data_IF_456912899550
#
_entry.id   IF_456912899550
#
_cell.length_a   1.000
_cell.length_b   1.000
_cell.length_c   1.000
_cell.angle_alpha   90.00
_cell.angle_beta   90.00
_cell.angle_gamma   90.00
#
_symmetry.space_group_name_H-M   'P 1'
#
loop_
_entity.id
_entity.type
_entity.pdbx_description
1 polymer ?
#
# COMPACT_ATOMS: atom_id res chain seq x y z
N UNK A 1 -19.92 -8.96 -5.81
CA UNK A 1 -18.64 -9.43 -6.48
C UNK A 1 -17.66 -10.04 -5.14
N UNK A 2 -17.15 -11.34 -5.48
CA UNK A 2 -16.34 -12.03 -4.62
C UNK A 2 -15.06 -11.31 -4.95
N UNK A 3 -13.82 -11.65 -4.16
CA UNK A 3 -12.40 -11.14 -4.31
C UNK A 3 -11.88 -12.61 -5.14
N UNK A 4 -11.46 -12.09 -5.78
CA UNK A 4 -10.59 -12.87 -7.05
C UNK A 4 -8.96 -13.19 -6.98
N UNK A 5 -8.14 -14.02 -6.87
CA UNK A 5 -6.81 -13.60 -7.00
C UNK A 5 -6.97 -13.46 -8.62
N UNK A 6 -6.01 -11.99 -9.08
CA UNK A 6 -5.47 -11.85 -10.52
C UNK A 6 -6.56 -10.08 -10.23
N UNK A 7 -6.93 -9.88 -9.25
CA UNK A 7 -7.64 -8.29 -8.98
C UNK A 7 -6.43 -7.64 -8.92
N UNK A 8 -6.45 -6.33 -9.84
CA UNK A 8 -5.29 -5.58 -9.57
C UNK A 8 -5.89 -3.93 -9.81
N UNK A 9 -4.85 -3.12 -8.97
CA UNK A 9 -5.13 -1.88 -8.44
C UNK A 9 -4.33 -1.31 -8.81
N UNK A 10 -4.15 0.30 -8.30
CA UNK A 10 -3.37 1.19 -8.77
C UNK A 10 -3.49 2.07 -7.67
N UNK A 11 -2.24 2.87 -7.60
CA UNK A 11 -2.24 4.03 -6.99
C UNK A 11 -0.84 5.31 -7.53
N UNK A 12 -1.18 6.70 -7.45
CA UNK A 12 -0.28 7.71 -7.98
C UNK A 12 0.25 8.75 -7.30
N UNK A 13 1.21 9.38 -7.09
CA UNK A 13 1.53 10.22 -6.32
C UNK A 13 2.54 11.18 -7.29
N UNK A 14 2.75 12.84 -6.76
CA UNK A 14 3.81 12.95 -7.58
C UNK A 14 4.54 13.25 -5.84
N UNK A 15 5.80 13.30 -6.68
CA UNK A 15 7.16 13.37 -5.41
C UNK A 15 7.04 15.33 -5.07
N UNK A 16 6.62 15.74 -3.86
CA UNK A 16 7.03 16.95 -3.42
C UNK A 16 7.55 16.86 -1.90
N UNK A 17 8.17 18.32 -1.66
CA UNK A 17 8.69 18.86 -0.93
C UNK A 17 8.33 17.56 0.25
N UNK A 18 6.88 17.77 0.66
CA UNK A 18 5.94 17.20 1.64
C UNK A 18 6.31 16.02 1.76
N UNK A 19 6.65 14.84 0.79
CA UNK A 19 6.30 13.32 0.85
C UNK A 19 8.13 12.98 1.01
N UNK A 20 9.27 14.03 0.90
CA UNK A 20 10.67 13.36 0.98
C UNK A 20 10.72 12.61 2.08
N UNK A 21 11.62 11.55 1.90
CA UNK A 21 12.38 11.23 3.40
C UNK A 21 12.98 12.59 4.11
N UNK A 22 13.62 13.40 4.04
CA UNK A 22 13.94 14.41 4.90
C UNK A 22 12.67 14.78 5.52
N UNK A 23 11.19 15.63 5.19
CA UNK A 23 10.66 15.64 5.45
C UNK A 23 9.21 15.00 6.70
N UNK A 24 9.45 13.23 6.50
CA UNK A 24 9.01 12.56 7.53
C UNK A 24 10.14 11.99 7.72
N UNK A 25 11.59 12.15 8.07
CA UNK A 25 12.33 11.87 8.85
C UNK A 25 12.62 10.20 8.87
N UNK A 26 12.52 9.55 7.22
CA UNK A 26 12.90 8.44 7.09
C UNK A 26 14.08 8.35 6.60
N UNK A 27 15.05 9.56 6.57
CA UNK A 27 16.10 9.93 5.90
C UNK A 27 16.38 11.30 6.04
N UNK A 28 17.90 11.77 5.32
CA UNK A 28 18.08 13.11 5.18
C UNK A 28 17.82 13.89 3.84
N UNK A 29 17.68 13.12 2.78
CA UNK A 29 17.43 13.33 1.63
C UNK A 29 16.41 14.43 0.71
N UNK A 30 16.19 14.78 0.19
CA UNK A 30 14.83 15.44 -0.75
C UNK A 30 14.28 14.11 -1.94
N UNK A 31 14.43 12.97 -1.35
CA UNK A 31 13.48 11.82 -2.43
C UNK A 31 12.61 11.59 -1.83
N UNK A 32 11.61 10.75 -2.69
CA UNK A 32 10.40 10.57 -2.28
C UNK A 32 10.53 9.06 -1.46
N UNK A 33 10.13 9.24 0.27
CA UNK A 33 9.98 8.74 1.29
C UNK A 33 9.74 7.23 0.86
N UNK A 34 10.83 6.45 2.01
CA UNK A 34 10.26 4.67 1.61
C UNK A 34 8.85 4.55 2.26
N UNK A 35 8.49 5.25 3.56
CA UNK A 35 7.11 5.02 4.26
C UNK A 35 6.44 5.58 2.88
N UNK A 36 6.56 6.53 2.58
CA UNK A 36 5.11 7.10 1.22
C UNK A 36 5.35 6.36 0.18
N UNK A 37 6.33 5.56 -0.34
CA UNK A 37 6.62 4.32 -1.17
C UNK A 37 5.09 3.50 -1.06
N UNK A 38 5.58 2.69 0.27
CA UNK A 38 4.75 1.17 0.83
C UNK A 38 3.26 1.67 1.30
N UNK A 39 3.00 3.32 1.48
CA UNK A 39 1.84 3.55 1.32
C UNK A 39 0.81 3.70 0.26
N UNK A 40 1.54 3.98 -0.50
CA UNK A 40 0.80 3.89 -2.17
C UNK A 40 0.63 2.66 -2.33
N UNK A 41 1.79 1.63 -1.95
CA UNK A 41 1.65 0.07 -2.47
C UNK A 41 0.30 -0.81 -1.80
N UNK A 42 0.23 0.30 -0.41
CA UNK A 42 -1.02 0.01 0.67
C UNK A 42 -2.29 0.18 -0.20
N UNK A 43 -2.25 1.32 -0.45
CA UNK A 43 -3.36 2.19 -1.39
C UNK A 43 -3.77 1.18 -2.57
N UNK A 44 -2.95 0.73 -3.56
CA UNK A 44 -3.11 0.16 -5.25
C UNK A 44 -3.43 -1.12 -4.26
N UNK A 45 -2.89 -2.02 -3.11
CA UNK A 45 -3.98 -3.50 -2.80
C UNK A 45 -5.43 -2.65 -2.63
N UNK A 46 -5.37 -2.00 -1.82
CA UNK A 46 -7.43 -1.56 -1.63
C UNK A 46 -7.54 -0.96 -2.66
N UNK A 47 -7.22 -0.29 -3.48
CA UNK A 47 -7.74 -0.05 -5.23
C UNK A 47 -8.40 -1.48 -5.53
N UNK A 48 -7.49 -2.83 -5.19
CA UNK A 48 -7.35 -3.87 -6.25
C UNK A 48 -8.87 -4.58 -5.81
N UNK A 49 -8.75 -4.26 -4.55
CA UNK A 49 -10.07 -5.35 -3.77
C UNK A 49 -11.57 -3.99 -3.52
N UNK A 50 -11.36 -3.09 -3.37
CA UNK A 50 -12.32 -2.19 -3.25
C UNK A 50 -14.17 -2.73 -3.86
N UNK A 51 -14.11 -2.60 -4.76
CA UNK A 51 -15.38 -3.14 -5.80
C UNK A 51 -15.79 -4.29 -5.06
N UNK A 52 -14.96 -5.27 -4.62
CA UNK A 52 -15.48 -6.68 -3.74
C UNK A 52 -15.92 -6.87 -2.38
N UNK A 53 -15.55 -5.66 -2.16
CA UNK A 53 -15.85 -5.77 -0.74
C UNK A 53 -17.26 -5.70 0.31
N UNK A 54 -17.79 -6.42 0.93
CA UNK A 54 -19.25 -6.18 1.71
C UNK A 54 -19.49 -4.95 2.40
N UNK A 55 -20.40 -5.06 2.42
CA UNK A 55 -21.14 -3.86 3.26
C UNK A 55 -20.22 -3.92 4.73
N UNK A 56 -19.48 -2.63 5.37
CA UNK A 56 -18.76 -3.11 6.60
C UNK A 56 -17.64 -3.87 6.76
N UNK A 57 -17.07 -4.27 5.44
CA UNK A 57 -16.36 -4.65 5.21
C UNK A 57 -14.85 -3.94 4.80
N UNK A 58 -13.82 -4.39 5.59
CA UNK A 58 -12.37 -3.13 4.95
C UNK A 58 -11.28 -4.43 4.98
N UNK A 59 -9.77 -4.22 4.54
CA UNK A 59 -8.75 -4.86 5.07
C UNK A 59 -7.68 -3.70 6.14
N UNK A 60 -7.16 -4.33 6.08
CA UNK A 60 -5.77 -3.88 7.11
C UNK A 60 -4.22 -4.45 6.84
N UNK A 61 -3.55 -3.77 6.85
CA UNK A 61 -1.91 -4.15 5.90
C UNK A 61 -1.55 -4.70 7.73
N UNK A 62 -1.30 -5.99 6.96
CA UNK A 62 -0.20 -7.22 8.12
C UNK A 62 1.05 -7.41 8.02
N UNK A 63 1.48 -6.87 7.05
CA UNK A 63 3.00 -7.72 6.50
C UNK A 63 3.33 -7.04 5.29
N UNK A 64 4.67 -6.24 5.02
CA UNK A 64 5.24 -5.16 4.13
C UNK A 64 6.61 -6.08 3.99
N UNK A 65 6.82 -6.75 2.72
CA UNK A 65 8.16 -7.26 2.72
C UNK A 65 8.56 -6.66 1.05
N UNK A 66 9.18 -5.49 1.21
CA UNK A 66 9.86 -4.80 0.13
C UNK A 66 10.92 -4.24 0.09
N UNK A 67 11.52 -4.06 -0.96
CA UNK A 67 12.66 -3.33 -1.38
C UNK A 67 12.44 -1.53 -2.06
N UNK A 68 13.05 -0.63 -1.41
CA UNK A 68 13.00 0.78 -2.17
C UNK A 68 14.44 0.58 -3.27
N UNK A 69 14.92 0.23 -4.54
CA UNK A 69 15.81 0.43 -4.86
C UNK A 69 16.49 1.48 -5.66
N UNK A 70 15.88 2.10 -5.91
CA UNK A 70 15.77 3.53 -6.55
C UNK A 70 14.80 4.74 -6.03
N UNK A 71 15.73 5.93 -5.58
CA UNK A 71 14.99 7.07 -5.88
C UNK A 71 14.59 7.98 -6.25
N UNK A 72 13.95 8.63 -6.01
CA UNK A 72 12.83 9.29 -7.18
C UNK A 72 13.15 11.10 -6.29
N UNK A 73 13.53 11.83 -7.47
CA UNK A 73 13.51 13.23 -6.96
C UNK A 73 12.13 13.83 -6.54
N UNK A 74 12.12 15.05 -5.91
CA UNK A 74 10.67 16.61 -6.45
C UNK A 74 10.42 16.27 -7.76
N UNK A 75 9.18 16.17 -8.37
CA UNK A 75 8.40 17.12 -9.28
C UNK A 75 8.12 15.57 -9.96
N UNK A 76 8.72 14.15 -9.95
CA UNK A 76 8.60 13.29 -10.54
C UNK A 76 7.16 12.36 -9.96
N UNK A 77 6.42 11.63 -10.90
CA UNK A 77 5.59 10.77 -10.96
C UNK A 77 6.17 9.65 -10.41
N UNK A 78 5.37 8.68 -9.37
CA UNK A 78 4.97 7.65 -8.43
C UNK A 78 4.06 7.40 -8.73
N UNK A 79 4.05 5.76 -9.19
CA UNK A 79 2.70 4.83 -9.68
C UNK A 79 3.28 3.45 -9.14
N UNK A 80 2.01 3.16 -8.00
CA UNK A 80 2.11 1.87 -7.01
C UNK A 80 1.50 0.42 -8.08
N UNK A 81 1.85 -0.72 -8.15
CA UNK A 81 0.67 -1.44 -8.83
C UNK A 81 0.49 -2.60 -7.86
N UNK A 82 -0.41 -3.06 -7.54
CA UNK A 82 -0.74 -4.32 -6.36
C UNK A 82 -1.73 -5.34 -7.09
N UNK A 83 -1.10 -6.60 -7.65
CA UNK A 83 -1.59 -7.86 -8.24
C UNK A 83 -2.79 -8.73 -7.08
N UNK A 84 -3.30 -9.23 -6.63
CA UNK A 84 -3.97 -10.09 -6.01
C UNK A 84 -3.29 -11.36 -6.33
N UNK A 85 -2.22 -12.33 -5.45
CA UNK A 85 -1.63 -13.50 -5.71
C UNK A 85 -2.01 -14.76 -5.05
N UNK A 86 -2.62 -14.22 -4.03
CA UNK A 86 -3.05 -14.90 -3.08
C UNK A 86 -4.58 -15.20 -2.18
N UNK A 87 -5.44 -15.55 -2.36
CA UNK A 87 -6.56 -15.55 -1.11
C UNK A 87 -6.79 -16.91 0.20
N UNK A 88 -6.45 -16.83 1.06
CA UNK A 88 -6.18 -17.93 2.16
C UNK A 88 -7.66 -17.66 3.05
N UNK A 89 -8.70 -17.65 3.09
CA UNK A 89 -9.84 -17.24 3.92
C UNK A 89 -9.77 -15.89 4.09
N UNK A 90 -9.68 -15.01 5.03
CA UNK A 90 -9.39 -13.69 5.46
C UNK A 90 -8.19 -13.10 4.79
N UNK A 91 -6.87 -14.10 4.67
CA UNK A 91 -5.91 -13.19 4.20
C UNK A 91 -5.48 -13.10 2.88
N UNK A 92 -4.92 -11.85 2.55
CA UNK A 92 -5.00 -11.84 0.96
C UNK A 92 -3.36 -11.48 0.75
N UNK A 93 -2.78 -11.87 0.00
CA UNK A 93 -1.57 -11.52 -0.18
C UNK A 93 -1.64 -10.56 -1.89
N UNK A 94 -0.69 -9.66 -1.90
CA UNK A 94 -0.59 -9.33 -2.84
C UNK A 94 1.03 -9.24 -3.83
N UNK A 95 1.58 -9.24 -4.55
CA UNK A 95 2.22 -8.78 -5.69
C UNK A 95 2.28 -7.31 -5.61
N UNK A 96 3.28 -6.18 -5.18
CA UNK A 96 3.08 -4.70 -5.37
C UNK A 96 4.74 -4.34 -6.10
N UNK A 97 4.54 -3.13 -7.05
CA UNK A 97 5.86 -2.90 -7.30
C UNK A 97 5.27 -0.95 -7.71
N UNK A 98 6.82 -0.47 -7.48
CA UNK A 98 6.42 1.02 -8.00
C UNK A 98 7.73 1.31 -8.67
N UNK A 99 6.94 2.48 -9.64
CA UNK A 99 7.59 3.01 -10.70
C UNK A 99 7.85 4.72 -10.70
N UNK A 100 8.48 5.20 -10.57
CA UNK A 100 8.81 6.67 -11.39
C UNK A 100 8.92 7.03 -12.83
N UNK A 101 9.15 7.72 -13.16
CA UNK A 101 8.77 8.58 -14.95
C UNK A 101 10.04 7.80 -15.75
N UNK A 102 11.46 7.15 -14.85
CA UNK A 102 12.39 6.69 -15.42
C UNK A 102 12.33 5.15 -15.26
N UNK A 103 11.63 4.45 -14.59
CA UNK A 103 11.57 2.97 -14.30
C UNK A 103 11.52 2.71 -12.85
N UNK A 104 11.58 1.58 -12.90
CA UNK A 104 11.18 0.52 -11.20
C UNK A 104 11.65 1.27 -10.28
N UNK A 105 11.42 1.71 -9.11
CA UNK A 105 11.54 1.96 -8.31
C UNK A 105 12.05 0.92 -6.78
N UNK A 106 10.96 0.22 -6.82
CA UNK A 106 10.54 -1.00 -5.59
C UNK A 106 9.83 -2.05 -5.89
N UNK A 107 9.93 -3.12 -5.08
CA UNK A 107 8.83 -4.09 -5.31
C UNK A 107 8.82 -5.21 -4.01
N UNK A 108 7.77 -6.02 -4.17
CA UNK A 108 7.78 -6.84 -3.19
C UNK A 108 6.55 -7.65 -2.65
N UNK A 109 6.07 -7.79 -1.37
CA UNK A 109 4.57 -8.77 -1.37
C UNK A 109 4.45 -7.85 -0.23
N UNK A 110 2.78 -8.02 0.11
CA UNK A 110 2.30 -7.32 0.84
C UNK A 110 1.09 -8.23 1.39
N UNK A 111 0.89 -8.52 2.48
CA UNK A 111 -0.05 -8.78 2.88
C UNK A 111 -1.78 -8.12 3.88
N UNK A 112 -2.36 -8.30 3.60
CA UNK A 112 -3.79 -7.56 4.32
C UNK A 112 -4.80 -8.66 4.51
N UNK A 113 -5.11 -8.19 5.43
CA UNK A 113 -6.43 -8.66 6.32
C UNK A 113 -7.88 -8.50 6.24
N UNK A 114 -8.72 -9.31 5.81
CA UNK A 114 -10.05 -8.81 5.75
C UNK A 114 -10.72 -8.61 7.21
N UNK A 115 -11.64 -7.57 7.46
CA UNK A 115 -11.87 -7.45 8.59
C UNK A 115 -13.39 -6.60 8.61
N UNK A 116 -13.96 -6.73 9.63
CA UNK A 116 -15.22 -6.64 10.05
C UNK A 116 -14.82 -4.29 10.69
N UNK A 117 -15.12 -3.65 9.74
CA UNK A 117 -15.09 -2.31 10.33
C UNK A 117 -14.77 -1.54 11.33
N UNK A 118 -16.10 -1.93 11.92
CA UNK A 118 -16.88 -1.72 13.34
C UNK A 118 -16.08 -2.42 14.56
N UNK A 119 -16.14 -3.65 14.27
CA UNK A 119 -15.48 -4.32 15.63
C UNK A 119 -14.02 -4.45 15.47
N UNK A 120 -13.67 -4.23 14.27
CA UNK A 120 -12.08 -4.07 14.39
C UNK A 120 -11.59 -2.69 15.15
N UNK A 121 -12.28 -1.78 14.93
CA UNK A 121 -12.24 -0.32 15.63
C UNK A 121 -12.72 -0.14 16.93
N UNK A 122 -13.42 -0.83 17.23
CA UNK A 122 -13.90 -0.98 18.73
C UNK A 122 -13.15 -1.82 19.11
N UNK A 123 -12.51 -2.48 18.91
CA UNK A 123 -11.24 -3.86 20.05
C UNK A 123 -9.90 -2.95 19.57
N UNK A 124 -9.66 -2.21 19.06
CA UNK A 124 -8.88 -1.12 18.79
C UNK A 124 -8.63 -0.22 20.11
N UNK A 125 -10.28 0.75 19.77
CA UNK A 125 -10.48 1.39 21.15
C UNK A 125 -10.56 1.05 22.40
N UNK A 126 -11.03 0.07 22.76
CA UNK A 126 -10.98 -0.65 23.86
C UNK A 126 -9.50 -0.60 24.46
N UNK A 127 -8.65 -0.60 23.94
CA UNK A 127 -7.06 -0.67 24.96
C UNK A 127 -6.81 0.29 25.20
N UNK A 128 -8.38 1.16 25.12
CA UNK A 128 -7.80 2.68 26.44
C UNK A 128 -7.93 2.57 27.46
N UNK A 129 -9.07 1.32 27.76
CA UNK A 129 -9.32 1.27 29.01
C UNK A 129 -11.13 1.47 29.56
#
# INVERSE_FOLDING_TARGET
MSISVGAVGTASAVVTPENTAAAVGSGALPVFATPYMIALMENAACNAIADALEEGQSSVGTKLDVSHDAATPVGMHVTAKAELIEVDRRRLVFRVTAEDDAGPIGQGTHERFLIMADKFLAKAEAKKG
#
